data_IF_356352735307
#
_entry.id   IF_356352735307
#
_cell.length_a   1.000
_cell.length_b   1.000
_cell.length_c   1.000
_cell.angle_alpha   90.00
_cell.angle_beta   90.00
_cell.angle_gamma   90.00
#
_symmetry.space_group_name_H-M   'P 1'
#
loop_
_entity.id
_entity.type
_entity.pdbx_description
1 polymer ?
#
# COMPACT_ATOMS: atom_id res chain seq x y z
N UNK A 1 -22.67 36.85 17.83
CA UNK A 1 -22.65 35.28 17.78
C UNK A 1 -22.04 35.17 16.00
N UNK A 2 -22.71 35.53 14.93
CA UNK A 2 -22.99 35.41 13.38
C UNK A 2 -21.42 35.85 12.80
N UNK A 3 -20.97 37.12 13.35
CA UNK A 3 -19.81 37.49 13.28
C UNK A 3 -18.54 36.89 13.85
N UNK A 4 -18.39 36.87 14.74
CA UNK A 4 -17.32 35.34 15.53
C UNK A 4 -16.78 34.50 14.31
N UNK A 5 -18.23 33.37 13.60
CA UNK A 5 -18.08 32.38 13.05
C UNK A 5 -17.80 32.84 11.45
N UNK A 6 -18.41 33.88 10.57
CA UNK A 6 -17.32 34.32 9.86
C UNK A 6 -16.03 34.44 9.56
N UNK A 7 -15.62 35.36 10.81
CA UNK A 7 -14.59 35.27 10.81
C UNK A 7 -13.06 34.20 11.62
N UNK A 8 -13.87 33.23 11.89
CA UNK A 8 -13.45 31.99 12.07
C UNK A 8 -13.30 31.03 10.52
N UNK A 9 -14.37 31.24 10.30
CA UNK A 9 -14.08 30.30 8.67
C UNK A 9 -13.17 31.02 8.22
N UNK A 10 -13.27 32.49 7.75
CA UNK A 10 -12.31 33.11 7.12
C UNK A 10 -10.51 32.77 7.18
N UNK A 11 -10.46 32.73 8.67
CA UNK A 11 -9.54 32.09 9.44
C UNK A 11 -9.23 30.60 9.07
N UNK A 12 -9.92 29.85 9.07
CA UNK A 12 -9.61 28.46 8.70
C UNK A 12 -9.39 28.20 7.12
N UNK A 13 -10.23 29.24 6.45
CA UNK A 13 -9.80 29.19 5.19
C UNK A 13 -8.55 29.03 4.25
N UNK A 14 -8.14 30.73 5.49
CA UNK A 14 -6.77 30.85 5.17
C UNK A 14 -6.05 29.97 5.76
N UNK A 15 -6.17 29.11 6.48
CA UNK A 15 -5.01 27.85 7.32
C UNK A 15 -4.92 27.15 6.24
N UNK A 16 -5.95 26.55 5.80
CA UNK A 16 -6.10 24.95 4.74
C UNK A 16 -5.56 25.55 3.21
N UNK A 17 -5.79 26.87 3.01
CA UNK A 17 -4.72 27.34 2.00
C UNK A 17 -3.61 26.98 1.85
N UNK A 18 -2.83 28.14 2.98
CA UNK A 18 -1.96 27.74 3.75
C UNK A 18 -0.96 26.93 3.68
N UNK A 19 -1.67 25.89 4.05
CA UNK A 19 -0.70 24.22 4.40
C UNK A 19 -0.32 23.49 3.07
N UNK A 20 -1.54 23.68 2.04
CA UNK A 20 -1.38 23.79 0.59
C UNK A 20 0.07 23.85 0.19
N UNK A 21 0.88 24.92 0.63
CA UNK A 21 2.78 24.90 0.01
C UNK A 21 3.26 23.36 0.69
N UNK A 22 3.18 22.83 1.51
CA UNK A 22 4.11 22.31 2.41
C UNK A 22 3.64 20.91 1.80
N UNK A 23 3.94 20.18 0.70
CA UNK A 23 3.58 19.13 -0.14
C UNK A 23 4.98 17.91 -0.29
N UNK A 24 4.78 16.98 0.68
CA UNK A 24 5.94 15.93 0.84
C UNK A 24 5.41 15.30 -0.53
N UNK A 25 7.31 14.84 -0.61
CA UNK A 25 7.49 14.02 -1.98
C UNK A 25 6.76 12.69 -1.85
N UNK A 26 5.96 12.42 -3.21
CA UNK A 26 5.55 11.13 -3.67
C UNK A 26 6.66 9.76 -3.68
N UNK A 27 7.92 9.97 -3.98
CA UNK A 27 8.72 9.26 -3.85
C UNK A 27 8.29 7.67 -4.71
N UNK A 28 8.34 8.22 -5.99
CA UNK A 28 8.30 7.36 -7.32
C UNK A 28 9.50 6.59 -7.55
N UNK A 29 10.07 5.88 -6.96
CA UNK A 29 11.38 5.49 -7.21
C UNK A 29 11.63 4.39 -9.03
N UNK A 30 12.44 4.35 -9.62
CA UNK A 30 12.49 3.40 -10.73
C UNK A 30 12.39 2.20 -10.35
N UNK A 31 11.66 1.80 -11.21
CA UNK A 31 11.59 0.03 -10.98
C UNK A 31 12.25 -0.74 -11.93
N UNK A 32 13.03 -1.84 -11.69
CA UNK A 32 13.59 -2.90 -12.61
C UNK A 32 13.20 -3.61 -11.97
N UNK A 33 12.36 -4.32 -13.17
CA UNK A 33 11.31 -5.34 -13.32
C UNK A 33 11.81 -6.63 -12.99
N UNK A 34 13.25 -6.61 -13.26
CA UNK A 34 13.54 -8.03 -12.71
C UNK A 34 13.59 -8.42 -11.10
N UNK A 35 13.95 -7.30 -10.51
CA UNK A 35 13.68 -6.78 -8.70
C UNK A 35 12.22 -7.13 -8.51
N UNK A 36 11.29 -7.06 -8.98
CA UNK A 36 10.05 -7.60 -8.41
C UNK A 36 9.98 -8.73 -8.30
N UNK A 37 8.86 -8.40 -6.96
CA UNK A 37 7.98 -9.92 -6.56
C UNK A 37 7.74 -10.70 -7.65
N UNK A 38 7.04 -10.20 -9.07
CA UNK A 38 6.99 -11.02 -10.10
C UNK A 38 8.04 -11.60 -10.75
N UNK A 39 9.67 -10.81 -10.46
CA UNK A 39 10.15 -11.86 -11.82
C UNK A 39 11.01 -12.68 -10.37
N UNK A 40 11.21 -12.35 -9.33
CA UNK A 40 11.60 -13.27 -8.07
C UNK A 40 10.98 -14.31 -7.40
N UNK A 41 9.48 -14.68 -7.84
CA UNK A 41 8.64 -15.30 -7.43
C UNK A 41 7.85 -15.49 -8.47
N UNK A 42 7.63 -16.89 -8.62
CA UNK A 42 5.97 -17.49 -9.07
C UNK A 42 4.70 -17.16 -8.78
N UNK A 43 4.07 -16.04 -9.27
CA UNK A 43 2.67 -15.28 -9.20
C UNK A 43 1.75 -15.53 -10.23
N UNK A 44 1.19 -16.49 -10.00
CA UNK A 44 -0.50 -16.53 -10.78
C UNK A 44 -1.33 -15.40 -11.27
N UNK A 45 -2.01 -15.38 -12.25
CA UNK A 45 -2.27 -14.22 -12.72
C UNK A 45 -3.21 -13.65 -11.60
N UNK A 46 -4.37 -14.47 -10.97
CA UNK A 46 -5.16 -14.20 -10.05
C UNK A 46 -4.60 -13.65 -8.62
N UNK A 47 -3.34 -14.41 -8.28
CA UNK A 47 -2.41 -13.34 -7.06
C UNK A 47 -1.85 -12.12 -8.10
N UNK A 48 -1.58 -11.96 -8.71
CA UNK A 48 -1.18 -10.48 -10.01
C UNK A 48 -2.49 -9.38 -9.51
N UNK A 49 -3.26 -10.11 -9.64
CA UNK A 49 -4.69 -9.19 -9.92
C UNK A 49 -5.05 -8.86 -8.55
N UNK A 50 -4.78 -9.36 -7.63
CA UNK A 50 -5.09 -9.25 -5.66
C UNK A 50 -4.13 -7.84 -5.63
N UNK A 51 -2.48 -8.49 -6.03
CA UNK A 51 -1.69 -7.53 -5.53
C UNK A 51 -2.04 -6.35 -6.37
N UNK A 52 -2.24 -6.07 -7.62
CA UNK A 52 -2.43 -5.00 -8.16
C UNK A 52 -3.65 -3.71 -7.77
N UNK A 53 -4.86 -4.55 -7.70
CA UNK A 53 -5.88 -4.48 -6.70
C UNK A 53 -6.06 -3.60 -5.46
N UNK A 54 -4.94 -4.09 -4.14
CA UNK A 54 -5.19 -3.83 -3.02
C UNK A 54 -4.05 -3.92 -2.13
N UNK A 55 -2.47 -4.32 -3.09
CA UNK A 55 -1.48 -4.45 -2.24
C UNK A 55 -0.62 -3.16 -3.08
N UNK A 56 -0.60 -2.65 -3.92
CA UNK A 56 0.30 -2.13 -4.91
C UNK A 56 0.68 -0.59 -4.50
N UNK A 57 -0.50 0.17 -3.92
CA UNK A 57 -0.54 1.68 -4.28
C UNK A 57 0.38 1.88 -2.76
N UNK A 58 0.67 0.68 -1.85
CA UNK A 58 1.19 0.98 -0.53
C UNK A 58 2.58 0.15 -0.27
N UNK A 59 2.61 -1.02 -1.39
CA UNK A 59 3.79 -1.92 -0.86
C UNK A 59 4.61 -2.01 -2.53
N UNK A 60 4.04 -1.22 -3.28
CA UNK A 60 5.42 -0.90 -4.61
C UNK A 60 6.19 0.19 -4.73
N UNK A 61 6.62 0.82 -6.00
CA UNK A 61 7.46 1.83 -5.88
C UNK A 61 6.58 2.73 -7.04
N UNK A 62 5.59 1.83 -7.76
CA UNK A 62 4.71 2.69 -8.80
C UNK A 62 3.16 2.78 -7.91
N UNK A 63 2.63 3.29 -7.30
CA UNK A 63 1.57 3.60 -6.33
C UNK A 63 0.92 4.57 -7.61
N UNK A 64 -0.42 4.41 -7.69
CA UNK A 64 -1.52 5.18 -8.32
C UNK A 64 -1.89 6.01 -7.17
N UNK A 65 -1.38 7.48 -7.40
CA UNK A 65 -1.68 8.59 -6.43
C UNK A 65 -2.75 8.88 -6.77
N UNK A 66 -4.23 8.71 -5.85
CA UNK A 66 -5.48 9.43 -6.02
C UNK A 66 -5.53 10.78 -6.14
N UNK A 67 -6.00 11.90 -6.31
CA UNK A 67 -6.53 13.44 -6.43
C UNK A 67 -6.27 13.89 -5.10
N UNK A 68 -7.02 13.19 -3.90
CA UNK A 68 -6.50 13.27 -2.20
C UNK A 68 -5.12 13.18 -2.13
N UNK A 69 -4.22 12.82 -2.67
CA UNK A 69 -2.88 12.48 -2.35
C UNK A 69 -2.19 14.02 -2.62
N UNK A 70 -2.83 14.63 -3.40
CA UNK A 70 -2.52 16.35 -3.78
C UNK A 70 -3.40 17.54 -2.31
N UNK A 71 -4.09 17.49 -2.01
CA UNK A 71 -4.42 17.57 -0.70
C UNK A 71 -4.05 17.81 0.53
N UNK A 72 -3.56 18.90 0.94
CA UNK A 72 -3.31 18.59 2.50
C UNK A 72 -4.55 19.06 3.71
N UNK A 73 -4.40 18.44 4.75
CA UNK A 73 -3.61 17.08 5.17
C UNK A 73 -3.65 15.72 5.05
N UNK A 74 -4.61 15.86 4.04
CA UNK A 74 -5.04 14.42 3.68
C UNK A 74 -3.43 13.32 2.50
N UNK A 75 -3.10 14.42 1.70
CA UNK A 75 -1.50 13.93 0.80
C UNK A 75 -0.83 13.41 2.14
N UNK A 76 -0.60 14.07 3.32
CA UNK A 76 0.53 13.81 3.86
C UNK A 76 0.10 12.36 4.82
N UNK A 77 -0.91 12.38 5.42
CA UNK A 77 -1.05 11.03 5.87
C UNK A 77 -1.35 9.79 4.70
N UNK A 78 -1.43 9.92 3.44
CA UNK A 78 -1.68 9.19 2.65
C UNK A 78 0.04 8.70 2.31
N UNK A 79 0.78 9.98 1.98
CA UNK A 79 1.95 9.95 1.62
C UNK A 79 2.99 9.00 2.49
N UNK A 80 2.38 9.31 3.92
CA UNK A 80 2.88 8.67 4.92
C UNK A 80 2.89 7.04 4.80
N UNK A 81 1.68 6.78 5.05
CA UNK A 81 1.51 5.11 4.87
C UNK A 81 1.74 4.86 3.94
N UNK A 82 1.63 5.04 2.80
CA UNK A 82 2.37 4.31 1.28
C UNK A 82 4.09 4.50 1.39
N UNK A 83 4.90 5.23 2.14
CA UNK A 83 6.10 5.06 2.53
C UNK A 83 6.40 4.08 3.64
N UNK A 84 5.36 4.18 4.78
CA UNK A 84 5.64 3.07 5.91
C UNK A 84 5.68 1.26 5.25
N UNK A 85 4.17 1.75 4.11
CA UNK A 85 4.11 0.31 3.72
C UNK A 85 5.23 -0.37 2.75
N UNK A 86 5.70 0.56 2.27
CA UNK A 86 7.23 0.32 1.33
C UNK A 86 8.40 -0.49 2.27
N UNK A 87 8.28 0.31 3.31
CA UNK A 87 10.00 0.06 4.29
C UNK A 87 9.52 -1.29 5.24
N UNK A 88 8.21 -1.85 5.06
CA UNK A 88 7.90 -3.42 5.54
C UNK A 88 8.06 -4.15 5.05
N UNK A 89 7.58 -3.56 3.50
CA UNK A 89 7.78 -4.66 2.20
C UNK A 89 7.49 -4.19 1.27
N UNK A 90 8.31 -4.30 0.03
CA UNK A 90 8.05 -3.63 -1.13
C UNK A 90 8.31 -4.50 -2.52
N UNK A 91 7.43 -5.04 -3.07
CA UNK A 91 6.73 -5.64 -4.16
C UNK A 91 8.06 -5.31 -5.23
N UNK A 92 8.49 -4.03 -5.44
CA UNK A 92 9.15 -3.65 -6.56
C UNK A 92 10.64 -4.39 -6.07
N UNK A 93 11.16 -4.37 -4.90
CA UNK A 93 12.45 -4.47 -5.00
C UNK A 93 12.68 -5.77 -4.15
N UNK A 94 12.24 -7.01 -4.31
CA UNK A 94 12.02 -8.40 -3.89
C UNK A 94 13.41 -9.27 -3.57
N UNK A 95 14.37 -8.55 -4.55
CA UNK A 95 15.62 -9.08 -4.65
C UNK A 95 16.45 -8.75 -3.62
N UNK A 96 15.61 -7.92 -2.80
CA UNK A 96 16.55 -7.49 -1.39
C UNK A 96 16.49 -7.94 -0.04
N UNK A 97 15.61 -9.00 -0.18
CA UNK A 97 15.07 -10.07 0.67
C UNK A 97 15.87 -11.48 0.34
N UNK A 98 17.01 -12.16 1.24
CA UNK A 98 16.93 -13.38 1.29
C UNK A 98 15.56 -14.25 1.62
N UNK A 99 16.36 -15.62 1.58
CA UNK A 99 15.22 -16.38 1.70
C UNK A 99 14.40 -16.85 2.92
N UNK A 100 14.84 -16.18 4.00
CA UNK A 100 14.67 -16.62 5.35
C UNK A 100 13.67 -14.82 5.53
N UNK A 101 13.72 -14.06 5.03
CA UNK A 101 12.89 -12.37 4.82
C UNK A 101 11.89 -12.76 4.02
N UNK A 102 12.37 -13.78 3.03
CA UNK A 102 11.10 -13.55 2.19
C UNK A 102 10.44 -14.90 2.75
N UNK A 103 10.31 -15.34 3.29
CA UNK A 103 9.12 -16.77 3.68
C UNK A 103 8.42 -15.60 4.84
N UNK A 104 9.24 -15.21 5.96
CA UNK A 104 8.69 -14.45 6.85
C UNK A 104 7.60 -13.64 6.11
N UNK A 105 7.94 -12.49 5.25
CA UNK A 105 7.22 -11.94 4.35
C UNK A 105 5.90 -12.46 3.93
N UNK A 106 6.01 -13.41 3.45
CA UNK A 106 5.34 -14.68 2.57
C UNK A 106 4.22 -14.51 3.87
N UNK A 107 4.71 -14.95 4.83
CA UNK A 107 4.02 -15.26 6.21
C UNK A 107 3.21 -14.46 6.31
N UNK A 108 3.84 -13.49 6.82
CA UNK A 108 3.14 -11.85 7.13
C UNK A 108 2.03 -11.80 6.36
N UNK A 109 2.33 -11.61 4.78
CA UNK A 109 1.38 -11.64 3.56
C UNK A 109 -0.38 -12.31 4.04
N UNK A 110 -0.02 -13.76 4.38
CA UNK A 110 -1.54 -14.33 4.33
C UNK A 110 -1.91 -13.91 6.03
N UNK A 111 -1.22 -13.77 7.04
CA UNK A 111 -1.48 -13.56 8.31
C UNK A 111 -2.59 -12.19 8.22
N UNK A 112 -1.77 -11.24 7.40
CA UNK A 112 -2.01 -9.67 8.35
C UNK A 112 -3.65 -9.32 6.89
N UNK A 113 -3.81 -10.34 5.88
CA UNK A 113 -5.27 -10.35 4.83
C UNK A 113 -6.43 -11.36 5.63
N UNK A 114 -6.15 -12.20 6.32
CA UNK A 114 -6.59 -12.80 7.24
C UNK A 114 -7.52 -12.55 8.55
N UNK A 115 -6.31 -11.81 9.30
CA UNK A 115 -6.87 -11.40 9.99
C UNK A 115 -7.74 -9.83 9.78
N UNK A 116 -8.12 -9.50 8.11
CA UNK A 116 -8.54 -8.07 7.73
C UNK A 116 -8.17 -6.77 8.60
N UNK A 117 -6.46 -7.07 8.82
CA UNK A 117 -5.88 -5.67 9.00
C UNK A 117 -5.09 -5.17 7.55
N UNK A 118 -5.04 -6.35 6.69
CA UNK A 118 -4.98 -5.63 5.17
C UNK A 118 -5.87 -5.53 3.91
N UNK A 119 -6.42 -5.07 3.26
CA UNK A 119 -6.04 -3.55 2.99
C UNK A 119 -6.64 -2.61 4.08
N UNK A 120 -5.78 -1.43 4.79
CA UNK A 120 -6.37 -0.71 5.91
C UNK A 120 -7.71 -0.45 5.76
N UNK A 121 -8.61 -0.57 6.81
CA UNK A 121 -9.98 0.12 6.74
C UNK A 121 -10.11 1.62 6.42
N UNK A 122 -9.40 2.44 6.42
CA UNK A 122 -9.53 3.97 6.13
C UNK A 122 -9.21 3.44 4.21
N UNK A 123 -8.13 3.05 3.80
CA UNK A 123 -7.91 2.77 2.40
C UNK A 123 -9.58 2.51 1.81
N UNK A 124 -9.88 1.13 1.94
CA UNK A 124 -11.37 1.02 1.90
C UNK A 124 -12.19 1.75 1.48
N UNK A 125 -12.43 3.18 2.73
CA UNK A 125 -13.32 4.12 2.37
C UNK A 125 -13.64 4.64 1.44
N UNK A 126 -12.62 4.87 0.73
CA UNK A 126 -12.52 5.88 -0.68
C UNK A 126 -12.18 4.48 -2.35
N UNK A 127 -11.73 3.00 -1.74
CA UNK A 127 -11.47 2.44 -2.46
C UNK A 127 -11.91 0.90 -2.38
N UNK A 128 -13.40 1.39 -2.66
CA UNK A 128 -13.97 -0.23 -1.77
C UNK A 128 -13.79 -1.52 -3.01
N UNK A 129 -13.25 -1.04 -4.25
CA UNK A 129 -12.47 -2.43 -5.35
C UNK A 129 -11.65 -3.31 -3.98
N UNK A 130 -10.65 -2.38 -3.84
CA UNK A 130 -9.68 -3.02 -2.96
C UNK A 130 -10.07 -4.40 -1.81
N UNK A 131 -10.84 -3.86 -1.44
CA UNK A 131 -11.74 -5.00 -0.51
C UNK A 131 -11.24 -6.37 -1.14
N UNK A 132 -10.65 -7.19 -0.26
CA UNK A 132 -10.66 -8.88 -0.47
C UNK A 132 -11.84 -9.50 -0.18
N UNK A 133 -11.92 -10.22 -1.25
CA UNK A 133 -13.46 -11.37 -0.54
C UNK A 133 -12.60 -12.66 -0.07
N UNK A 134 -13.11 -13.36 0.65
CA UNK A 134 -12.92 -14.86 1.01
C UNK A 134 -12.23 -15.80 0.63
N UNK A 135 -12.22 -15.48 -0.55
CA UNK A 135 -11.74 -16.61 -2.10
C UNK A 135 -10.06 -15.64 -2.47
N UNK A 136 -10.56 -14.37 -2.36
CA UNK A 136 -9.34 -13.75 -2.32
C UNK A 136 -7.87 -14.20 -1.15
N UNK A 137 -8.66 -14.04 0.00
CA UNK A 137 -7.69 -14.50 1.38
C UNK A 137 -7.59 -15.52 1.20
N UNK A 138 -7.73 -16.71 0.82
CA UNK A 138 -7.56 -18.28 0.55
C UNK A 138 -6.73 -18.38 -0.62
N UNK A 139 -6.49 -17.71 -1.69
CA UNK A 139 -5.83 -17.49 -2.78
C UNK A 139 -4.34 -16.81 -2.36
N UNK A 140 -4.23 -16.02 -1.66
CA UNK A 140 -3.26 -15.19 -1.24
C UNK A 140 -2.68 -16.16 -0.30
N UNK A 141 -3.36 -16.56 0.78
CA UNK A 141 -2.55 -17.89 1.81
C UNK A 141 -1.85 -18.92 0.94
N UNK A 142 -2.80 -19.59 -0.20
CA UNK A 142 -2.17 -21.25 -0.18
C UNK A 142 -1.15 -20.71 -1.55
N UNK A 143 -1.25 -19.58 -2.13
CA UNK A 143 -0.12 -18.79 -2.76
C UNK A 143 1.26 -18.60 -1.91
N UNK A 144 1.12 -17.77 -1.01
CA UNK A 144 2.41 -18.11 0.50
C UNK A 144 2.96 -18.93 0.52
N UNK A 145 1.79 -19.91 0.95
CA UNK A 145 1.70 -21.19 1.65
C UNK A 145 2.81 -21.95 0.63
N UNK A 146 2.53 -22.04 -0.81
CA UNK A 146 3.53 -22.52 -1.90
C UNK A 146 4.99 -22.23 -2.10
N UNK A 147 4.98 -20.68 -2.09
CA UNK A 147 6.24 -20.08 -2.10
C UNK A 147 7.32 -20.38 -0.73
N UNK A 148 6.51 -20.28 0.07
CA UNK A 148 7.96 -21.00 1.25
C UNK A 148 8.05 -22.12 1.15
N UNK A 149 7.02 -22.98 0.84
CA UNK A 149 7.77 -24.40 0.60
C UNK A 149 8.67 -24.63 -0.52
N UNK A 150 8.88 -23.61 -1.29
CA UNK A 150 10.02 -23.99 -2.48
C UNK A 150 11.23 -23.07 -2.09
N UNK A 151 11.23 -22.22 -1.21
CA UNK A 151 12.18 -21.33 -0.83
C UNK A 151 13.11 -22.10 0.65
N UNK A 152 12.06 -22.88 1.39
CA UNK A 152 12.52 -23.61 2.11
C UNK A 152 13.49 -24.90 1.20
N UNK A 153 13.56 -25.11 0.20
CA UNK A 153 14.12 -26.36 0.04
C UNK A 153 15.36 -26.14 -1.11
N UNK A 154 15.74 -24.41 -0.94
CA UNK A 154 16.79 -24.12 -1.50
C UNK A 154 17.68 -24.13 -0.55
#
# INVERSE_FOLDING_TARGET
MKAVSKKAAVVLAVLLLAIQVVRPEKGNAPVAREKSIHAQMEVPPQVAKIFDRSCRDCHTNQPRWPWYADVAPVSWWVIDHSKHGRSHMNFSTWDKYDNEQAQELLNYICMQVSMGEMPLKSYLLVHRDARLSKEDVRTLCQWSETQQAKLAKK
#
